data_IF_209217388257
#
_entry.id   IF_209217388257
#
_cell.length_a   1.000
_cell.length_b   1.000
_cell.length_c   1.000
_cell.angle_alpha   90.00
_cell.angle_beta   90.00
_cell.angle_gamma   90.00
#
_symmetry.space_group_name_H-M   'P 1'
#
loop_
_entity.id
_entity.type
_entity.pdbx_description
1 polymer ?
#
# COMPACT_ATOMS: atom_id res chain seq x y z
N UNK A 1 -17.95 -13.71 0.85
CA UNK A 1 -17.36 -12.02 -0.21
C UNK A 1 -16.17 -12.18 -0.42
N UNK A 2 -14.95 -12.02 -1.11
CA UNK A 2 -14.04 -11.43 -1.30
C UNK A 2 -14.17 -10.08 -1.88
N UNK A 3 -13.93 -9.00 -0.86
CA UNK A 3 -13.67 -7.53 -0.91
C UNK A 3 -12.40 -7.26 -2.17
N UNK A 4 -13.08 -6.51 -3.12
CA UNK A 4 -12.08 -6.57 -4.19
C UNK A 4 -11.21 -5.18 -3.53
N UNK A 5 -10.03 -5.83 -3.63
CA UNK A 5 -9.29 -4.91 -3.08
C UNK A 5 -8.46 -3.89 -3.67
N UNK A 6 -8.37 -2.88 -3.46
CA UNK A 6 -7.53 -1.46 -4.27
C UNK A 6 -6.29 -1.73 -4.60
N UNK A 7 -5.81 -0.71 -5.99
CA UNK A 7 -4.59 -0.70 -6.84
C UNK A 7 -3.65 -0.39 -5.59
N UNK A 8 -4.00 0.16 -4.82
CA UNK A 8 -3.25 1.24 -3.44
C UNK A 8 -3.04 0.22 -2.22
N UNK A 9 -4.60 -0.46 -1.88
CA UNK A 9 -4.15 -1.50 -0.97
C UNK A 9 -3.33 -2.80 -1.45
N UNK A 10 -3.24 -3.35 -2.50
CA UNK A 10 -2.42 -4.15 -3.49
C UNK A 10 -0.85 -4.02 -3.17
N UNK A 11 -0.84 -2.79 -3.72
CA UNK A 11 0.91 -1.66 -3.69
C UNK A 11 1.52 -1.67 -2.06
N UNK A 12 0.00 -1.72 -1.36
CA UNK A 12 0.83 -1.18 0.42
C UNK A 12 1.19 -2.92 0.78
N UNK A 13 0.34 -4.09 0.69
CA UNK A 13 0.33 -5.16 1.07
C UNK A 13 1.15 -5.77 0.39
N UNK A 14 1.65 -5.88 -1.05
CA UNK A 14 3.21 -6.76 -1.60
C UNK A 14 4.34 -5.49 -0.90
N UNK A 15 4.35 -4.00 -0.84
CA UNK A 15 5.73 -3.71 -0.11
C UNK A 15 5.97 -4.27 1.04
N UNK A 16 4.90 -3.94 2.37
CA UNK A 16 4.80 -4.87 3.00
C UNK A 16 5.13 -6.23 3.50
N UNK A 17 4.91 -7.19 2.36
CA UNK A 17 5.44 -8.71 2.21
C UNK A 17 6.66 -8.75 1.71
N UNK A 18 7.33 -7.61 1.04
CA UNK A 18 9.01 -7.79 0.08
C UNK A 18 9.49 -7.19 1.53
N UNK A 19 9.10 -6.69 2.62
CA UNK A 19 9.70 -6.04 3.90
C UNK A 19 9.58 -6.88 4.91
N UNK A 20 8.50 -7.78 4.93
CA UNK A 20 8.75 -8.84 6.11
C UNK A 20 9.35 -9.99 5.52
N UNK A 21 9.48 -10.44 4.16
CA UNK A 21 10.22 -11.35 4.30
C UNK A 21 12.03 -11.14 3.98
N UNK A 22 12.52 -9.87 4.27
CA UNK A 22 13.81 -9.52 4.67
C UNK A 22 14.12 -9.16 6.26
N UNK A 23 13.03 -8.53 6.75
CA UNK A 23 13.33 -8.61 8.33
C UNK A 23 11.62 -8.66 8.86
N UNK A 24 11.41 -9.86 9.25
CA UNK A 24 10.23 -9.53 10.27
C UNK A 24 10.06 -9.52 11.29
N UNK A 25 11.43 -8.70 12.48
CA UNK A 25 11.39 -8.77 13.86
C UNK A 25 10.64 -7.33 14.19
N UNK A 26 10.66 -6.09 12.94
CA UNK A 26 10.24 -4.84 13.41
C UNK A 26 8.80 -4.53 12.67
N UNK A 27 8.12 -5.06 13.18
CA UNK A 27 6.78 -4.80 12.31
C UNK A 27 6.37 -3.65 11.78
N UNK A 28 5.99 -2.03 12.91
CA UNK A 28 6.39 -0.84 12.88
C UNK A 28 7.43 -0.28 11.66
N UNK A 29 8.63 -0.83 11.32
CA UNK A 29 9.49 -0.73 10.51
C UNK A 29 9.08 -1.26 8.96
N UNK A 30 8.09 -2.38 9.18
CA UNK A 30 7.70 -2.83 7.72
C UNK A 30 6.43 -1.82 7.61
N UNK A 31 5.46 -1.49 8.11
CA UNK A 31 4.43 -0.58 7.76
C UNK A 31 5.20 0.78 7.44
N UNK A 32 6.31 1.27 7.61
CA UNK A 32 6.91 2.86 7.67
C UNK A 32 7.45 2.66 5.84
N UNK A 33 7.89 1.37 5.47
CA UNK A 33 8.35 0.92 4.61
C UNK A 33 6.99 1.16 3.62
N UNK A 34 6.01 0.34 3.75
CA UNK A 34 4.70 -0.05 3.14
C UNK A 34 3.81 1.65 2.81
N UNK A 35 3.96 2.65 3.39
CA UNK A 35 4.12 3.62 3.78
C UNK A 35 4.54 4.57 2.84
N UNK A 36 5.66 4.50 2.86
CA UNK A 36 7.02 4.91 1.80
C UNK A 36 6.61 4.60 0.43
N UNK A 37 6.49 3.45 0.42
CA UNK A 37 6.00 3.11 -1.38
C UNK A 37 4.69 3.18 -1.92
N UNK A 38 3.94 3.18 -0.97
CA UNK A 38 2.40 4.20 -1.60
C UNK A 38 2.25 5.61 -1.90
N UNK A 39 3.27 6.09 -0.51
CA UNK A 39 3.08 7.59 -1.26
C UNK A 39 3.86 7.96 -2.19
N UNK A 40 4.86 7.38 -2.64
CA UNK A 40 5.96 6.88 -3.91
C UNK A 40 4.70 6.87 -5.21
N UNK A 41 3.79 5.72 -5.25
CA UNK A 41 3.27 5.75 -5.87
C UNK A 41 1.68 6.42 -6.26
N UNK A 42 0.97 7.11 -5.05
CA UNK A 42 0.56 8.18 -5.07
C UNK A 42 1.31 9.96 -5.78
N UNK A 43 2.70 9.69 -6.05
CA UNK A 43 2.93 10.81 -6.59
C UNK A 43 3.13 10.65 -8.41
N UNK A 44 3.26 9.07 -8.46
CA UNK A 44 3.59 9.10 -9.77
C UNK A 44 2.21 8.71 -10.62
N UNK A 45 1.23 8.02 -10.03
CA UNK A 45 0.14 7.73 -10.38
C UNK A 45 -0.92 8.54 -9.64
N UNK A 46 -1.42 9.70 -9.71
CA UNK A 46 -2.24 10.19 -9.01
C UNK A 46 -4.44 10.09 -9.23
N UNK A 47 -4.60 9.10 -10.09
CA UNK A 47 -5.54 9.27 -10.91
C UNK A 47 -6.25 7.76 -10.10
N UNK A 48 -4.73 7.09 -9.25
CA UNK A 48 -5.52 6.01 -8.47
C UNK A 48 -5.64 6.58 -7.11
N UNK A 49 -5.13 7.66 -6.48
CA UNK A 49 -5.83 7.98 -5.33
C UNK A 49 -6.95 8.85 -5.53
N UNK A 50 -6.98 9.43 -6.76
CA UNK A 50 -8.76 10.36 -6.72
C UNK A 50 -9.70 8.93 -6.89
N UNK A 51 -9.45 7.89 -7.49
CA UNK A 51 -10.39 7.08 -7.39
C UNK A 51 -10.81 5.99 -5.89
N UNK A 52 -9.86 5.69 -5.33
CA UNK A 52 -10.08 5.33 -4.35
C UNK A 52 -11.18 6.09 -3.01
N UNK A 53 -10.46 7.23 -3.60
CA UNK A 53 -11.31 8.98 -2.38
C UNK A 53 -12.96 9.13 -3.17
N UNK A 54 -13.07 8.54 -4.27
CA UNK A 54 -14.76 8.29 -4.80
C UNK A 54 -15.19 7.04 -4.15
N UNK A 55 -14.34 5.79 -4.02
CA UNK A 55 -15.01 4.46 -3.37
C UNK A 55 -15.34 4.88 -2.03
N UNK A 56 -14.89 5.49 -1.17
CA UNK A 56 -14.71 5.84 0.02
C UNK A 56 -15.86 6.92 0.86
N UNK A 57 -16.62 7.65 -0.27
CA UNK A 57 -18.19 8.53 -0.28
C UNK A 57 -19.48 7.51 -0.25
#
# INVERSE_FOLDING_TARGET
METEMTVRERVWLEAWKAAAAKDSTYHWRLSDWADSCLKGFDEHFPQHKKQDEQIAE
#
